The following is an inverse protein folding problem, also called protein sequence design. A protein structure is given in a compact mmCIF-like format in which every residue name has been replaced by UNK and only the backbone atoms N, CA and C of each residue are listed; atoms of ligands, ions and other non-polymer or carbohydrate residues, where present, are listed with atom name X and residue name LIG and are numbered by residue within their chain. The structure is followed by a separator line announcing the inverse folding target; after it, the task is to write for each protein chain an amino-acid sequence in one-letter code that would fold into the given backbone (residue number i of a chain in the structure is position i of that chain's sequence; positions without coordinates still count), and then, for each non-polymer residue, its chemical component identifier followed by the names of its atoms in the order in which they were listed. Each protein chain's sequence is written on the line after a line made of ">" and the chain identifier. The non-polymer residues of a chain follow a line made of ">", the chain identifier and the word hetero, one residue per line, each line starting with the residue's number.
data_IF_817360563995
#
_entry.id   IF_817360563995
#
_cell.length_a   1.000
_cell.length_b   1.000
_cell.length_c   1.000
_cell.angle_alpha   90.00
_cell.angle_beta   90.00
_cell.angle_gamma   90.00
#
_symmetry.space_group_name_H-M   'P 1'
#
loop_
_entity.id
_entity.type
_entity.pdbx_description
1 polymer ?
#
# COMPACT_ATOMS: atom_id res chain seq x y z
N UNK A 1 -17.30 -30.26 -32.57
CA UNK A 1 -18.11 -29.34 -31.81
C UNK A 1 -17.16 -29.56 -30.54
N UNK A 2 -16.20 -28.15 -30.32
CA UNK A 2 -14.94 -27.45 -29.56
C UNK A 2 -15.79 -26.18 -29.46
N UNK A 3 -16.39 -26.08 -28.30
CA UNK A 3 -16.72 -24.59 -27.99
C UNK A 3 -15.30 -24.37 -26.86
N UNK A 4 -14.84 -22.95 -28.01
CA UNK A 4 -13.82 -22.40 -27.22
C UNK A 4 -14.55 -21.39 -25.71
N UNK A 5 -14.85 -21.83 -24.71
CA UNK A 5 -15.03 -20.47 -23.85
C UNK A 5 -13.47 -19.36 -23.58
N UNK A 6 -13.59 -18.85 -24.42
CA UNK A 6 -13.23 -17.67 -24.43
C UNK A 6 -13.33 -16.76 -22.86
N UNK A 7 -13.05 -17.17 -21.81
CA UNK A 7 -13.05 -16.47 -20.48
C UNK A 7 -13.00 -15.09 -20.85
N UNK A 8 -13.86 -14.39 -21.42
CA UNK A 8 -13.36 -13.40 -21.35
C UNK A 8 -13.19 -12.48 -19.96
N UNK A 9 -12.10 -12.38 -19.48
CA UNK A 9 -11.45 -11.67 -18.29
C UNK A 9 -12.53 -10.76 -17.79
N UNK A 10 -13.01 -10.45 -16.16
CA UNK A 10 -14.20 -10.01 -16.61
C UNK A 10 -13.03 -8.42 -16.61
N UNK A 11 -13.53 -7.04 -17.01
CA UNK A 11 -12.86 -5.73 -16.86
C UNK A 11 -12.42 -5.35 -15.79
N UNK A 12 -11.15 -5.61 -15.46
CA UNK A 12 -10.51 -5.77 -14.36
C UNK A 12 -10.11 -4.32 -13.75
N UNK A 13 -10.81 -3.65 -12.80
CA UNK A 13 -10.70 -2.60 -11.89
C UNK A 13 -9.80 -2.05 -11.68
N UNK A 14 -8.71 -1.18 -12.18
CA UNK A 14 -7.25 -0.83 -12.47
C UNK A 14 -7.06 0.36 -11.41
N UNK A 15 -6.34 0.14 -10.39
CA UNK A 15 -5.90 1.39 -9.34
C UNK A 15 -5.50 2.19 -9.81
N UNK A 16 -6.30 3.40 -9.59
CA UNK A 16 -5.39 4.52 -10.28
C UNK A 16 -4.18 4.63 -9.18
N UNK A 17 -2.85 4.33 -9.99
CA UNK A 17 -1.60 4.38 -9.15
C UNK A 17 -1.18 5.62 -9.37
N UNK A 18 -1.11 6.47 -9.93
CA UNK A 18 -0.77 7.82 -9.97
C UNK A 18 -1.28 8.64 -8.85
N UNK A 19 -3.00 8.16 -8.88
CA UNK A 19 -3.83 8.69 -7.40
C UNK A 19 -2.94 8.20 -5.85
N UNK A 20 -2.59 6.85 -6.12
CA UNK A 20 -2.00 5.85 -4.41
C UNK A 20 -0.49 7.01 -4.69
N UNK A 21 0.33 7.36 -5.83
CA UNK A 21 1.88 7.81 -5.99
C UNK A 21 1.61 8.86 -5.20
N UNK A 22 0.58 9.86 -5.52
CA UNK A 22 0.80 11.05 -4.91
C UNK A 22 -0.29 11.47 -3.82
N UNK A 23 -0.90 10.27 -3.05
CA UNK A 23 -0.90 9.73 -1.75
C UNK A 23 0.35 9.72 -0.70
N UNK A 24 1.15 8.95 -1.57
CA UNK A 24 2.38 8.48 -0.44
C UNK A 24 2.99 10.17 0.08
N UNK A 25 3.17 11.42 -0.80
CA UNK A 25 3.48 12.33 -0.19
C UNK A 25 3.27 12.82 0.37
N UNK A 26 1.97 12.51 1.25
CA UNK A 26 1.22 13.36 1.97
C UNK A 26 1.81 12.72 3.66
N UNK A 27 2.56 11.50 3.43
CA UNK A 27 2.65 10.87 5.08
C UNK A 27 4.22 11.89 4.88
N UNK A 28 4.23 12.39 6.47
CA UNK A 28 5.50 12.10 7.44
C UNK A 28 6.45 11.42 7.17
N UNK A 29 7.87 11.52 6.80
CA UNK A 29 9.24 10.71 6.38
C UNK A 29 9.64 10.31 7.85
N UNK A 30 10.20 9.02 7.63
CA UNK A 30 11.13 8.96 8.89
C UNK A 30 12.05 7.93 8.17
N UNK A 31 13.54 7.62 8.50
CA UNK A 31 14.37 7.27 8.28
C UNK A 31 14.60 5.81 8.95
N UNK A 32 15.45 5.22 8.73
CA UNK A 32 16.07 3.62 9.44
C UNK A 32 16.63 4.18 10.88
N UNK A 33 17.42 5.11 10.39
CA UNK A 33 17.84 5.48 11.49
C UNK A 33 16.81 5.90 13.10
N UNK A 34 15.89 6.70 12.45
CA UNK A 34 14.97 6.77 13.27
C UNK A 34 14.19 5.32 13.94
N UNK A 35 14.59 4.47 13.81
CA UNK A 35 13.75 3.00 13.67
C UNK A 35 15.02 2.78 14.71
N UNK A 36 16.21 3.26 14.87
CA UNK A 36 17.80 2.13 15.91
C UNK A 36 17.44 1.95 17.15
N UNK A 37 16.03 2.66 17.72
CA UNK A 37 15.69 2.35 18.65
C UNK A 37 14.35 1.61 18.95
N UNK A 38 14.12 0.95 17.97
CA UNK A 38 12.90 -0.37 18.28
C UNK A 38 13.44 -1.57 18.06
N UNK A 39 13.44 -2.23 19.81
CA UNK A 39 13.33 -3.67 19.98
C UNK A 39 13.15 -4.72 19.42
N UNK A 40 13.54 -6.04 19.24
CA UNK A 40 12.79 -6.92 19.04
C UNK A 40 11.33 -6.97 19.13
N UNK A 41 10.47 -6.97 18.72
CA UNK A 41 9.14 -6.66 18.75
C UNK A 41 8.57 -8.20 18.52
N UNK A 42 7.80 -8.76 19.63
CA UNK A 42 6.70 -9.89 19.43
C UNK A 42 5.59 -9.82 18.61
N UNK A 43 5.62 -9.73 17.11
CA UNK A 43 5.35 -9.58 15.92
C UNK A 43 3.97 -10.41 16.18
N UNK A 44 2.84 -10.28 15.45
CA UNK A 44 1.22 -10.72 14.61
C UNK A 44 1.33 -10.68 13.48
N UNK A 45 1.87 -11.27 12.02
CA UNK A 45 1.00 -11.01 11.09
C UNK A 45 0.10 -11.09 10.53
N UNK A 46 -0.85 -10.12 10.33
CA UNK A 46 -2.39 -10.23 9.63
C UNK A 46 -2.32 -9.94 8.18
N UNK A 47 -3.14 -10.31 7.53
CA UNK A 47 -3.06 -9.88 5.99
C UNK A 47 -4.30 -9.74 5.50
N UNK A 48 -5.33 -8.83 4.81
CA UNK A 48 -6.45 -8.61 4.66
C UNK A 48 -6.48 -8.95 3.15
N UNK A 49 -7.68 -8.64 2.33
CA UNK A 49 -7.79 -8.83 0.95
C UNK A 49 -8.93 -7.05 0.91
N UNK A 50 -8.45 -6.31 0.29
CA UNK A 50 -9.36 -5.23 0.25
C UNK A 50 -9.97 -4.96 -1.28
N UNK A 51 -10.68 -4.58 -1.16
CA UNK A 51 -11.26 -3.76 -2.92
C UNK A 51 -10.81 -2.43 -2.62
N UNK A 52 -9.64 -2.62 -3.95
CA UNK A 52 -8.39 -1.17 -3.86
C UNK A 52 -9.17 0.29 -4.50
N UNK A 53 -10.46 0.34 -5.03
CA UNK A 53 -11.21 1.45 -4.18
C UNK A 53 -11.48 1.98 -3.33
N UNK A 54 -11.06 1.33 -2.13
CA UNK A 54 -10.99 1.47 -0.70
C UNK A 54 -9.68 1.87 -0.30
N UNK A 55 -8.83 1.77 -1.01
CA UNK A 55 -6.91 2.11 -1.05
C UNK A 55 -6.65 3.55 -0.74
N UNK A 56 -7.39 4.42 -1.39
CA UNK A 56 -7.48 6.07 -0.97
C UNK A 56 -7.89 6.49 0.16
N UNK A 57 -9.03 5.74 1.04
CA UNK A 57 -9.68 6.32 1.83
C UNK A 57 -8.42 5.39 3.19
N UNK A 58 -8.72 4.55 3.17
CA UNK A 58 -7.39 4.02 4.24
C UNK A 58 -5.97 4.51 4.29
N UNK A 59 -5.60 5.12 2.92
CA UNK A 59 -4.11 5.67 3.00
C UNK A 59 -4.52 6.80 3.79
N UNK A 60 -5.26 7.83 3.52
CA UNK A 60 -5.85 9.02 3.91
C UNK A 60 -6.27 8.60 6.32
N UNK A 61 -6.43 7.73 6.41
CA UNK A 61 -6.87 7.40 7.36
C UNK A 61 -5.49 6.66 7.99
N UNK A 62 -4.54 6.15 7.40
CA UNK A 62 -3.25 5.51 7.95
C UNK A 62 -2.30 7.07 8.15
N UNK A 63 -2.39 7.95 7.32
CA UNK A 63 -1.34 8.89 7.55
C UNK A 63 -1.21 9.58 8.82
N UNK A 64 -2.29 9.47 10.02
CA UNK A 64 -2.40 10.20 11.18
C UNK A 64 -1.61 9.25 12.19
N UNK A 65 -1.39 8.27 11.91
CA UNK A 65 -0.56 6.93 12.60
C UNK A 65 0.95 6.45 12.13
N UNK A 66 1.29 6.34 11.27
CA UNK A 66 2.05 6.28 10.45
C UNK A 66 2.85 6.64 9.99
N UNK A 67 4.06 6.81 9.23
CA UNK A 67 5.36 7.84 8.65
C UNK A 67 5.68 6.84 7.33
N UNK A 68 6.01 7.29 6.30
CA UNK A 68 6.67 7.08 5.40
C UNK A 68 7.92 6.33 5.60
N UNK A 69 8.43 5.33 5.26
CA UNK A 69 9.88 5.03 5.00
C UNK A 69 10.73 5.51 4.13
N UNK A 70 11.69 6.53 4.31
CA UNK A 70 12.94 6.75 3.56
C UNK A 70 14.16 5.57 3.28
N UNK A 71 14.68 5.19 2.70
CA UNK A 71 15.89 4.98 2.98
C UNK A 71 16.68 5.46 1.59
N UNK A 72 17.97 5.92 2.31
CA UNK A 72 19.21 6.29 0.86
C UNK A 72 18.08 7.45 -0.21
N UNK A 73 17.50 8.11 0.41
CA UNK A 73 16.39 9.37 -0.23
C UNK A 73 15.30 9.06 -1.33
N UNK A 74 15.10 7.56 -0.72
CA UNK A 74 14.10 6.81 -1.96
C UNK A 74 12.96 6.61 -0.97
N UNK A 75 11.82 6.96 -1.19
CA UNK A 75 10.66 6.27 -0.05
C UNK A 75 10.16 5.63 -0.79
N UNK A 76 9.87 4.24 0.07
CA UNK A 76 9.99 3.22 -0.27
C UNK A 76 8.23 2.93 0.54
#
# INVERSE_FOLDING_TARGET
>A
MKIAHSVQAPAYWTPDLGLIEAMTGLFDSMSLADLDKATLMNRTDTKYLLPARELPDLLDALREEYRWLEVDGVHL
#
